data_IF_878982337229
#
_entry.id   IF_878982337229
#
_cell.length_a   1.000
_cell.length_b   1.000
_cell.length_c   1.000
_cell.angle_alpha   90.00
_cell.angle_beta   90.00
_cell.angle_gamma   90.00
#
_symmetry.space_group_name_H-M   'P 1'
#
loop_
_entity.id
_entity.type
_entity.pdbx_description
1 polymer ?
#
# COMPACT_ATOMS: atom_id res chain seq x y z
N UNK A 1 -16.16 17.89 16.42
CA UNK A 1 -15.61 16.38 16.01
C UNK A 1 -15.71 16.12 14.40
N UNK A 2 -15.01 15.54 13.66
CA UNK A 2 -14.89 15.30 12.28
C UNK A 2 -16.25 13.90 12.29
N UNK A 3 -16.80 13.72 11.58
CA UNK A 3 -18.18 12.56 11.72
C UNK A 3 -17.60 11.78 10.33
N UNK A 4 -16.82 11.91 9.83
CA UNK A 4 -16.52 11.01 8.66
C UNK A 4 -15.21 11.19 7.89
N UNK A 5 -14.25 10.66 7.52
CA UNK A 5 -13.30 10.15 7.56
C UNK A 5 -13.49 10.39 5.73
N UNK A 6 -12.30 10.94 4.80
CA UNK A 6 -11.86 10.87 3.29
C UNK A 6 -10.97 10.29 3.29
N UNK A 7 -11.48 9.45 2.12
CA UNK A 7 -10.02 8.72 1.85
C UNK A 7 -9.98 8.29 0.03
N UNK A 8 -9.22 9.38 -0.75
CA UNK A 8 -9.21 9.74 -1.68
C UNK A 8 -10.60 9.95 -2.38
N UNK A 9 -11.27 9.66 -3.35
CA UNK A 9 -12.93 9.80 -3.39
C UNK A 9 -14.07 9.02 -2.69
N UNK A 10 -13.47 8.59 -1.82
CA UNK A 10 -14.80 7.79 -0.93
C UNK A 10 -14.90 9.11 0.02
N UNK A 11 -16.18 8.67 0.94
CA UNK A 11 -16.12 8.96 2.40
C UNK A 11 -16.72 7.76 3.50
N UNK A 12 -16.41 7.64 4.69
CA UNK A 12 -17.16 6.91 5.68
C UNK A 12 -16.83 7.30 6.91
N UNK A 13 -17.73 7.27 7.45
CA UNK A 13 -18.07 7.46 8.91
C UNK A 13 -17.04 7.13 10.00
N UNK A 14 -16.17 7.51 11.23
CA UNK A 14 -15.12 6.89 11.70
C UNK A 14 -15.62 5.87 12.50
N UNK A 15 -17.37 5.76 13.02
CA UNK A 15 -17.04 4.79 13.29
C UNK A 15 -17.76 3.30 12.52
N UNK A 16 -17.87 3.24 11.28
CA UNK A 16 -17.84 2.31 10.29
C UNK A 16 -16.25 2.18 9.54
N UNK A 17 -15.24 3.07 9.97
CA UNK A 17 -13.70 3.01 9.45
C UNK A 17 -12.91 1.96 10.42
N UNK A 18 -13.55 1.98 11.98
CA UNK A 18 -13.02 1.47 13.06
C UNK A 18 -13.83 -0.10 12.76
N UNK A 19 -14.61 -0.28 12.47
CA UNK A 19 -15.34 -1.62 12.30
C UNK A 19 -14.45 -2.27 11.41
N UNK A 20 -14.07 -1.50 9.97
CA UNK A 20 -13.95 -2.32 9.18
C UNK A 20 -12.43 -2.74 9.77
N UNK A 21 -11.27 -1.87 10.13
CA UNK A 21 -10.06 -2.10 10.36
C UNK A 21 -10.20 -2.84 11.78
N UNK A 22 -10.96 -2.66 12.38
CA UNK A 22 -11.23 -3.77 13.49
C UNK A 22 -11.24 -5.60 13.45
N UNK A 23 -11.98 -5.95 12.03
CA UNK A 23 -12.42 -6.60 11.01
C UNK A 23 -11.49 -7.86 10.41
N UNK A 24 -10.36 -6.31 10.13
CA UNK A 24 -9.51 -7.08 9.25
C UNK A 24 -8.12 -7.21 10.60
N UNK A 25 -8.09 -6.92 11.38
CA UNK A 25 -6.87 -6.82 12.44
C UNK A 25 -7.01 -8.37 13.09
N UNK A 26 -8.60 -8.47 13.31
CA UNK A 26 -9.22 -9.23 14.41
C UNK A 26 -9.68 -10.76 13.73
N UNK A 27 -8.87 -10.84 12.30
CA UNK A 27 -9.61 -12.39 11.99
C UNK A 27 -8.35 -13.00 11.11
N UNK A 28 -7.55 -13.75 12.49
CA UNK A 28 -6.24 -13.92 11.37
C UNK A 28 -6.63 -15.47 10.32
N UNK A 29 -6.16 -15.31 9.57
CA UNK A 29 -5.98 -16.03 7.99
C UNK A 29 -7.00 -15.59 7.26
N UNK A 30 -7.89 -14.31 7.36
CA UNK A 30 -8.95 -14.19 6.15
C UNK A 30 -7.87 -12.85 5.61
N UNK A 31 -7.49 -11.96 6.54
CA UNK A 31 -6.65 -10.79 5.90
C UNK A 31 -4.98 -11.29 6.49
N UNK A 32 -4.24 -10.03 5.45
CA UNK A 32 -2.89 -9.97 5.88
C UNK A 32 -2.42 -9.74 6.99
N UNK A 33 -2.86 -9.10 8.33
CA UNK A 33 -2.52 -9.13 9.98
C UNK A 33 -2.94 -10.29 9.95
N UNK A 34 -2.08 -10.51 10.89
CA UNK A 34 -0.54 -10.04 11.41
C UNK A 34 0.46 -10.30 10.56
N UNK A 35 0.28 -11.28 9.93
CA UNK A 35 1.89 -11.80 8.65
C UNK A 35 2.32 -11.02 8.14
N UNK A 36 1.78 -9.92 7.32
CA UNK A 36 2.56 -9.01 6.61
C UNK A 36 3.34 -8.04 7.69
N UNK A 37 2.41 -7.56 8.53
CA UNK A 37 3.13 -6.55 9.42
C UNK A 37 3.62 -7.07 10.59
N UNK A 38 3.87 -8.52 10.87
CA UNK A 38 5.01 -9.01 11.55
C UNK A 38 6.26 -9.65 10.57
N UNK A 39 6.41 -9.20 9.54
CA UNK A 39 7.38 -10.06 8.59
C UNK A 39 8.64 -9.58 8.80
N UNK A 40 9.82 -10.22 9.31
CA UNK A 40 11.12 -8.98 9.48
C UNK A 40 11.90 -8.84 8.61
N UNK A 41 11.55 -9.32 6.92
CA UNK A 41 11.93 -8.66 6.10
C UNK A 41 13.55 -9.46 6.26
N UNK A 42 14.40 -8.53 5.54
CA UNK A 42 16.14 -8.77 5.65
C UNK A 42 16.24 -8.43 7.53
N UNK A 43 15.29 -7.99 7.89
CA UNK A 43 15.91 -6.90 8.84
C UNK A 43 16.33 -5.75 9.19
N UNK A 44 16.89 -5.14 8.59
CA UNK A 44 17.46 -3.61 7.55
C UNK A 44 16.08 -2.71 7.83
N UNK A 45 16.19 -1.58 8.03
CA UNK A 45 15.18 -0.94 7.87
C UNK A 45 15.28 -0.02 6.63
N UNK A 46 17.29 0.01 6.28
CA UNK A 46 17.60 1.17 5.75
C UNK A 46 17.73 0.43 3.63
N UNK A 47 17.42 -0.64 4.11
CA UNK A 47 17.67 -1.60 2.61
C UNK A 47 16.50 -2.70 2.53
N UNK A 48 16.54 -3.01 1.12
CA UNK A 48 15.63 -4.05 0.79
C UNK A 48 16.87 -5.13 0.41
N UNK A 49 16.59 -6.42 0.77
CA UNK A 49 17.28 -7.81 0.60
C UNK A 49 16.56 -8.44 -0.15
N UNK A 50 16.79 -10.02 -0.56
CA UNK A 50 15.81 -11.08 -0.93
C UNK A 50 14.68 -11.46 -0.37
N UNK A 51 14.79 -11.55 1.21
CA UNK A 51 13.94 -11.93 2.59
C UNK A 51 12.93 -10.64 1.97
N UNK A 52 12.81 -9.65 1.46
CA UNK A 52 12.02 -8.44 1.74
C UNK A 52 10.96 -8.93 0.40
N UNK A 53 10.98 -9.62 -0.26
CA UNK A 53 10.12 -10.07 -1.69
C UNK A 53 9.22 -10.45 -1.13
N UNK A 54 9.37 -11.66 -0.49
CA UNK A 54 8.12 -12.42 -0.56
C UNK A 54 7.11 -11.34 0.90
N UNK A 55 7.20 -10.20 1.30
CA UNK A 55 6.00 -9.21 2.46
C UNK A 55 5.14 -8.94 1.05
N UNK A 56 5.65 -8.99 -0.24
CA UNK A 56 4.58 -8.43 -1.27
C UNK A 56 2.99 -9.73 -1.36
N UNK A 57 4.07 -11.21 -1.49
CA UNK A 57 2.99 -12.51 -0.92
C UNK A 57 1.90 -12.59 0.02
N UNK A 58 2.36 -12.00 1.53
CA UNK A 58 1.73 -11.95 2.60
C UNK A 58 0.45 -11.02 2.15
N UNK A 59 1.03 -9.89 1.47
CA UNK A 59 -0.58 -8.99 0.93
C UNK A 59 -1.16 -9.60 -0.28
N UNK A 60 -1.20 -10.72 -0.89
CA UNK A 60 -1.85 -11.29 -1.42
C UNK A 60 -1.37 -10.58 -3.31
N UNK A 61 -0.35 -10.24 -3.19
CA UNK A 61 0.33 -9.95 -4.91
C UNK A 61 0.18 -11.15 -5.64
N UNK A 62 0.24 -11.22 -6.90
CA UNK A 62 0.79 -12.50 -7.26
C UNK A 62 2.53 -12.99 -7.83
N UNK A 63 2.44 -14.17 -7.06
CA UNK A 63 4.30 -13.97 -6.34
C UNK A 63 5.39 -14.30 -8.07
N UNK A 64 4.58 -15.26 -8.99
CA UNK A 64 5.61 -15.29 -10.33
C UNK A 64 6.93 -15.50 -9.39
N UNK A 65 7.11 -16.06 -8.53
CA UNK A 65 8.71 -15.70 -7.63
C UNK A 65 9.85 -16.17 -7.72
N UNK A 66 10.25 -16.70 -9.11
CA UNK A 66 11.75 -16.99 -9.36
C UNK A 66 11.57 -15.31 -9.99
N UNK A 67 11.17 -15.15 -11.37
CA UNK A 67 11.11 -14.22 -11.81
C UNK A 67 10.99 -12.62 -10.85
N UNK A 68 9.90 -12.58 -10.37
CA UNK A 68 10.14 -11.50 -9.28
C UNK A 68 11.07 -11.17 -8.37
N UNK A 69 11.53 -12.38 -7.85
CA UNK A 69 13.40 -12.50 -6.94
C UNK A 69 14.18 -11.86 -7.65
N UNK A 70 14.76 -12.29 -8.78
CA UNK A 70 15.87 -12.13 -9.89
C UNK A 70 15.33 -10.50 -10.30
N UNK A 71 14.14 -10.42 -10.37
CA UNK A 71 13.56 -8.40 -10.62
C UNK A 71 13.79 -7.65 -10.15
N UNK A 72 13.76 -8.31 -8.93
CA UNK A 72 14.10 -7.10 -7.41
C UNK A 72 15.81 -6.99 -7.50
N UNK A 73 16.48 -8.27 -7.66
CA UNK A 73 17.84 -8.43 -7.41
C UNK A 73 18.62 -7.36 -8.40
N UNK A 74 17.84 -7.39 -9.26
CA UNK A 74 18.57 -6.76 -10.07
C UNK A 74 18.18 -5.14 -10.60
N UNK A 75 17.76 -4.88 -9.84
CA UNK A 75 17.11 -3.31 -9.30
C UNK A 75 17.08 -2.98 -7.95
N UNK A 76 17.93 -3.94 -6.96
CA UNK A 76 18.23 -3.52 -5.84
C UNK A 76 18.79 -2.46 -5.51
N UNK A 77 20.15 -2.33 -6.06
CA UNK A 77 20.89 -1.31 -5.97
C UNK A 77 20.26 0.05 -6.03
N UNK A 78 19.64 -0.05 -7.39
CA UNK A 78 19.19 1.28 -7.67
C UNK A 78 18.05 1.91 -6.60
N UNK A 79 17.29 0.79 -5.85
CA UNK A 79 16.32 0.48 -4.98
C UNK A 79 16.47 1.27 -3.43
N UNK A 80 17.95 0.72 -3.24
CA UNK A 80 18.48 1.00 -2.08
C UNK A 80 19.52 2.21 -2.16
N UNK A 81 19.55 2.77 -3.19
CA UNK A 81 20.04 4.06 -3.30
C UNK A 81 19.37 5.03 -3.28
N UNK A 82 18.14 5.52 -3.62
CA UNK A 82 16.92 6.01 -3.69
C UNK A 82 16.04 6.13 -2.41
N UNK A 83 16.10 4.66 -1.31
CA UNK A 83 16.04 4.60 -0.16
C UNK A 83 16.29 5.00 0.72
N UNK A 84 17.75 5.09 0.69
CA UNK A 84 18.75 5.53 1.70
C UNK A 84 18.42 7.18 1.87
N UNK A 85 18.01 7.76 0.23
CA UNK A 85 17.35 9.47 0.60
C UNK A 85 16.55 10.04 0.88
N UNK A 86 14.97 8.70 1.20
CA UNK A 86 14.30 8.92 1.85
C UNK A 86 14.45 9.45 3.71
N UNK A 87 13.68 10.44 4.11
CA UNK A 87 13.85 10.52 5.01
C UNK A 87 13.34 9.81 6.34
N UNK A 88 13.76 9.48 7.37
CA UNK A 88 12.73 8.81 8.52
C UNK A 88 12.08 10.05 8.96
N UNK A 89 10.66 9.84 8.49
CA UNK A 89 9.36 10.86 8.88
C UNK A 89 8.32 9.67 9.19
N UNK A 90 7.04 10.34 9.22
CA UNK A 90 5.18 9.92 8.94
C UNK A 90 5.19 10.94 7.58
N UNK A 91 4.27 9.86 7.14
CA UNK A 91 3.38 10.53 5.61
C UNK A 91 2.60 11.96 6.08
N UNK A 92 1.85 12.34 7.36
CA UNK A 92 1.78 12.93 7.77
C UNK A 92 2.62 14.25 7.95
N UNK A 93 3.40 13.93 8.51
CA UNK A 93 4.50 15.01 8.60
C UNK A 93 5.57 15.54 7.14
N UNK A 94 5.46 14.55 6.28
CA UNK A 94 5.98 14.74 4.96
C UNK A 94 6.00 15.63 4.64
N UNK A 95 7.14 16.93 4.18
CA UNK A 95 7.24 18.45 3.01
C UNK A 95 6.76 17.77 2.06
N UNK A 96 6.75 18.80 0.36
CA UNK A 96 7.05 18.42 -0.46
C UNK A 96 8.39 17.98 -1.11
N UNK A 97 9.47 18.46 -0.19
CA UNK A 97 10.32 17.90 -0.93
C UNK A 97 10.60 16.72 -0.91
N UNK A 98 10.22 15.95 0.54
CA UNK A 98 9.97 14.47 0.81
C UNK A 98 9.05 13.71 0.05
N UNK A 99 8.12 14.16 -0.41
CA UNK A 99 7.42 13.59 -1.34
C UNK A 99 7.85 13.26 -2.74
N UNK A 100 8.54 14.31 -2.95
CA UNK A 100 9.77 14.39 -4.26
C UNK A 100 10.65 13.07 -4.31
N UNK A 101 10.82 12.59 -2.72
CA UNK A 101 12.42 11.87 -2.97
C UNK A 101 11.53 10.40 -2.74
N UNK A 102 10.26 10.54 -2.51
CA UNK A 102 9.50 9.20 -2.27
C UNK A 102 8.82 9.03 -3.95
N UNK A 103 8.30 10.39 -4.33
CA UNK A 103 8.12 9.89 -6.31
C UNK A 103 9.28 9.35 -6.93
N UNK A 104 10.47 9.74 -6.66
CA UNK A 104 11.48 9.58 -7.21
C UNK A 104 11.94 8.02 -7.00
N UNK A 105 12.10 7.12 -5.82
CA UNK A 105 11.91 6.38 -5.68
C UNK A 105 11.04 4.80 -6.56
N UNK A 106 10.01 5.72 -6.26
CA UNK A 106 8.58 4.76 -7.06
C UNK A 106 9.17 4.97 -8.81
N UNK A 107 10.15 6.07 -8.97
CA UNK A 107 10.46 6.43 -10.20
C UNK A 107 11.63 5.38 -10.80
N UNK A 108 11.78 4.25 -10.26
CA UNK A 108 12.66 3.51 -10.53
C UNK A 108 12.13 2.24 -11.64
N UNK A 109 10.73 2.15 -11.18
CA UNK A 109 9.86 1.80 -12.64
C UNK A 109 9.40 2.06 -13.69
N UNK A 110 10.09 3.36 -14.32
CA UNK A 110 9.95 4.38 -15.22
C UNK A 110 11.61 3.92 -16.21
N UNK A 111 11.25 2.78 -16.72
CA UNK A 111 12.69 2.39 -17.62
C UNK A 111 12.17 2.36 -18.71
N UNK A 112 12.94 2.21 -19.39
CA UNK A 112 12.06 1.87 -21.16
C UNK A 112 11.89 0.72 -21.17
N UNK A 113 12.81 -0.28 -20.76
CA UNK A 113 12.54 -1.42 -20.66
C UNK A 113 11.89 -2.23 -19.08
N UNK A 114 10.23 -2.03 -19.39
CA UNK A 114 9.46 -2.55 -18.18
C UNK A 114 10.30 -3.66 -17.07
N UNK A 115 10.45 -3.68 -15.98
CA UNK A 115 11.04 -4.83 -14.77
C UNK A 115 9.78 -5.91 -15.17
N UNK A 116 10.22 -7.01 -14.93
CA UNK A 116 9.01 -8.09 -15.36
C UNK A 116 8.93 -8.20 -14.09
N UNK A 117 7.52 -8.87 -13.66
CA UNK A 117 6.64 -9.24 -12.44
C UNK A 117 6.66 -8.04 -11.85
N UNK A 118 7.66 -7.16 -11.53
CA UNK A 118 7.83 -5.95 -10.62
C UNK A 118 6.92 -5.09 -11.23
N UNK A 119 5.90 -4.63 -10.71
CA UNK A 119 5.22 -3.25 -10.73
C UNK A 119 5.08 -1.77 -9.13
N UNK A 120 4.23 -0.99 -9.42
CA UNK A 120 3.99 -0.47 -8.27
C UNK A 120 3.45 -0.99 -7.20
N UNK A 121 2.70 -1.94 -7.46
CA UNK A 121 1.96 -3.02 -6.25
C UNK A 121 2.79 -3.71 -5.71
N UNK A 122 3.58 -4.49 -5.90
CA UNK A 122 4.98 -5.52 -5.33
C UNK A 122 5.86 -4.17 -4.91
N UNK A 123 6.36 -3.01 -5.55
CA UNK A 123 7.50 -2.44 -4.93
C UNK A 123 7.12 -1.79 -3.65
N UNK A 124 5.86 -1.18 -3.91
CA UNK A 124 5.10 -0.57 -2.87
C UNK A 124 5.10 -1.14 -1.56
N UNK A 125 4.51 -2.51 -1.54
CA UNK A 125 4.29 -3.50 -0.61
C UNK A 125 6.17 -4.21 0.06
N UNK A 126 7.18 -4.02 -0.88
CA UNK A 126 8.20 -4.46 -0.28
C UNK A 126 8.88 -3.27 0.67
N UNK A 127 8.90 -1.86 -0.13
CA UNK A 127 8.86 -0.44 0.65
C UNK A 127 8.55 -0.21 1.79
N UNK A 128 6.92 -0.58 1.68
CA UNK A 128 6.48 -0.08 3.32
C UNK A 128 7.00 -0.89 4.18
N UNK A 129 7.01 -2.39 4.19
CA UNK A 129 7.65 -2.86 5.30
C UNK A 129 9.26 -2.33 5.96
N UNK A 130 9.55 -1.29 5.43
CA UNK A 130 10.62 -0.74 5.88
C UNK A 130 10.53 0.41 6.46
N UNK A 131 9.22 1.04 5.68
CA UNK A 131 8.89 2.56 6.64
C UNK A 131 7.45 2.53 6.50
N UNK A 132 6.67 1.69 7.08
CA UNK A 132 5.03 1.80 6.96
C UNK A 132 4.64 2.85 7.49
N UNK A 133 4.84 3.86 8.52
CA UNK A 133 4.65 4.96 8.31
C UNK A 133 4.53 6.61 7.65
N UNK A 134 5.64 6.09 6.58
CA UNK A 134 5.71 7.17 5.43
C UNK A 134 5.60 6.61 3.99
N UNK A 135 5.74 5.48 3.47
CA UNK A 135 5.57 4.33 2.08
C UNK A 135 4.40 4.14 2.42
N UNK A 136 3.50 4.44 1.35
CA UNK A 136 1.67 3.97 1.25
C UNK A 136 2.06 2.66 0.00
N UNK A 137 1.24 1.57 0.81
CA UNK A 137 1.05 0.95 -0.28
C UNK A 137 0.13 1.15 -1.54
N UNK A 138 0.43 0.63 -2.38
CA UNK A 138 -0.06 0.98 -3.57
C UNK A 138 -1.02 -0.67 -4.35
N UNK A 139 -2.57 -0.82 -4.27
CA UNK A 139 -3.11 -1.74 -5.40
C UNK A 139 -3.89 -1.46 -6.15
N UNK A 140 -4.90 -1.83 -7.10
CA UNK A 140 -5.93 -1.72 -7.73
C UNK A 140 -7.19 -1.38 -6.54
N UNK A 141 -7.13 -1.27 -5.17
CA UNK A 141 -8.53 -1.05 -4.29
C UNK A 141 -7.82 0.37 -3.58
N UNK A 142 -6.93 0.56 -3.66
CA UNK A 142 -5.92 1.76 -3.82
C UNK A 142 -6.35 2.70 -4.59
N UNK A 143 -6.30 2.05 -5.75
CA UNK A 143 -5.83 3.31 -7.21
C UNK A 143 -7.13 3.60 -7.19
N UNK A 144 -8.45 2.51 -7.09
CA UNK A 144 -10.27 2.69 -7.67
C UNK A 144 -10.42 3.91 -6.35
N UNK A 145 -9.63 4.11 -5.12
CA UNK A 145 -10.54 4.86 -4.32
C UNK A 145 -9.67 6.28 -4.52
N UNK A 146 -8.76 6.22 -5.25
CA UNK A 146 -7.98 8.03 -5.68
C UNK A 146 -8.34 8.44 -6.89
N UNK A 147 -8.38 7.49 -7.80
CA UNK A 147 -8.62 7.98 -9.29
C UNK A 147 -10.40 7.28 -10.36
N UNK A 148 -10.73 6.53 -9.41
CA UNK A 148 -12.20 6.09 -10.13
C UNK A 148 -13.26 6.42 -9.38
N UNK A 149 -13.51 6.17 -8.15
CA UNK A 149 -14.48 5.88 -7.15
C UNK A 149 -14.96 7.53 -6.21
N UNK A 150 -16.17 7.94 -6.64
CA UNK A 150 -16.35 8.70 -6.04
C UNK A 150 -16.03 10.16 -6.23
N UNK A 151 -15.58 11.31 -6.07
CA UNK A 151 -15.09 12.14 -5.92
C UNK A 151 -13.05 11.84 -6.85
N UNK A 152 -13.28 11.51 -7.67
CA UNK A 152 -11.78 11.45 -8.25
C UNK A 152 -10.82 12.69 -8.17
N UNK A 153 -9.47 12.22 -7.31
CA UNK A 153 -8.63 13.20 -7.14
C UNK A 153 -7.50 13.01 -7.51
N UNK A 154 -7.20 11.95 -8.07
CA UNK A 154 -5.79 11.75 -9.13
C UNK A 154 -6.61 11.11 -10.50
N UNK A 155 -6.29 12.02 -11.32
CA UNK A 155 -6.57 12.14 -12.84
C UNK A 155 -6.26 10.78 -13.43
N UNK A 156 -6.78 9.67 -14.10
CA UNK A 156 -5.68 8.61 -14.70
C UNK A 156 -5.27 9.47 -15.74
N UNK A 157 -4.00 9.35 -16.38
CA UNK A 157 -3.36 10.23 -18.03
C UNK A 157 -2.68 8.63 -18.44
N UNK A 158 -3.16 8.65 -19.42
CA UNK A 158 -2.56 7.35 -20.77
C UNK A 158 -0.69 7.73 -20.55
N UNK A 159 0.18 6.67 -20.32
CA UNK A 159 1.76 6.99 -21.04
C UNK A 159 1.97 7.41 -19.10
N UNK A 160 1.41 7.87 -17.97
CA UNK A 160 2.14 8.91 -17.19
C UNK A 160 3.02 7.73 -16.24
N UNK A 161 4.52 8.05 -15.98
CA UNK A 161 5.32 7.41 -15.11
C UNK A 161 4.61 7.40 -13.70
N UNK A 162 5.22 6.31 -12.92
CA UNK A 162 5.50 6.46 -11.84
C UNK A 162 5.93 7.66 -10.63
N UNK A 163 7.06 8.02 -10.68
CA UNK A 163 7.41 9.38 -10.62
C UNK A 163 6.28 10.18 -10.50
N UNK A 164 5.60 10.51 -12.04
CA UNK A 164 4.69 11.43 -12.34
C UNK A 164 3.23 11.34 -11.25
N UNK A 165 2.87 9.70 -11.52
CA UNK A 165 1.86 9.37 -10.94
C UNK A 165 2.03 9.63 -9.24
N UNK A 166 3.07 9.42 -8.70
CA UNK A 166 3.14 9.28 -7.18
C UNK A 166 3.46 10.97 -6.94
N UNK A 167 3.95 11.79 -7.50
CA UNK A 167 3.92 13.17 -7.59
C UNK A 167 2.31 13.94 -7.26
N UNK A 168 1.46 13.45 -8.26
CA UNK A 168 0.22 13.46 -8.14
C UNK A 168 -0.66 12.81 -6.95
N UNK A 169 -0.50 11.55 -6.76
CA UNK A 169 -0.90 10.74 -5.25
C UNK A 169 -0.31 10.96 -4.14
N UNK A 170 0.75 11.21 -3.81
CA UNK A 170 1.10 11.36 -2.61
C UNK A 170 0.74 12.23 -1.62
N UNK A 171 0.24 13.61 -2.10
CA UNK A 171 0.01 14.63 -1.47
C UNK A 171 -1.53 14.34 -0.97
N UNK A 172 -2.62 13.51 -1.61
CA UNK A 172 -3.74 13.76 -1.46
C UNK A 172 -3.83 12.26 -0.09
N UNK A 173 -2.85 11.01 -0.79
CA UNK A 173 -2.97 10.38 0.63
C UNK A 173 -2.62 11.17 1.90
N UNK A 174 -1.73 12.16 1.96
CA UNK A 174 -0.85 13.11 3.23
C UNK A 174 -1.80 14.03 3.51
N UNK A 175 -2.89 14.01 2.69
CA UNK A 175 -3.68 15.19 3.01
C UNK A 175 -5.00 14.33 3.34
N UNK A 176 -5.55 13.02 3.62
CA UNK A 176 -6.21 12.56 3.87
C UNK A 176 -5.73 11.78 5.33
N UNK A 177 -4.78 11.50 5.22
CA UNK A 177 -3.79 11.49 6.84
C UNK A 177 -3.85 12.69 7.81
N UNK A 178 -4.26 13.82 6.97
CA UNK A 178 -3.87 15.06 8.03
C UNK A 178 -5.07 15.14 8.81
N UNK A 179 -6.39 15.52 7.56
CA UNK A 179 -7.49 15.68 7.98
C UNK A 179 -8.23 14.75 8.75
N UNK A 180 -7.64 13.73 9.27
CA UNK A 180 -8.34 12.63 10.04
C UNK A 180 -6.95 11.96 11.17
N UNK A 181 -6.55 12.71 11.54
CA UNK A 181 -4.95 12.29 11.98
C UNK A 181 -5.42 11.14 13.34
N UNK A 182 -6.20 12.38 14.42
CA UNK A 182 -6.75 11.81 15.65
C UNK A 182 -6.70 10.48 15.25
N UNK A 183 -7.89 10.46 14.30
CA UNK A 183 -8.62 8.82 14.26
C UNK A 183 -8.02 8.10 13.37
N UNK A 184 -7.29 8.49 12.87
CA UNK A 184 -6.29 7.25 12.24
C UNK A 184 -5.34 6.81 13.34
N UNK A 185 -4.91 7.62 14.02
CA UNK A 185 -4.22 7.14 15.57
C UNK A 185 -5.18 6.19 16.34
N UNK A 186 -6.19 6.25 16.77
CA UNK A 186 -7.41 5.82 17.45
C UNK A 186 -7.51 4.35 16.26
N UNK A 187 -7.44 4.03 15.54
CA UNK A 187 -8.14 3.09 14.82
C UNK A 187 -6.79 2.20 14.22
N UNK A 188 -5.80 2.67 14.43
CA UNK A 188 -4.36 2.33 14.20
C UNK A 188 -3.85 1.30 15.86
N UNK A 189 -4.85 2.16 16.99
CA UNK A 189 -4.77 1.47 18.10
C UNK A 189 -5.67 0.60 18.53
N UNK A 190 -6.52 -0.09 17.55
CA UNK A 190 -7.39 -1.15 17.33
C UNK A 190 -6.64 -2.35 17.43
N UNK A 191 -5.37 -2.63 16.96
CA UNK A 191 -4.51 -3.72 16.64
C UNK A 191 -4.37 -4.11 18.66
N UNK A 192 -4.42 -5.64 17.95
CA UNK A 192 -4.23 -6.10 19.29
C UNK A 192 -3.16 -5.96 20.27
N UNK A 193 -3.17 -6.36 21.15
CA UNK A 193 -1.60 -5.71 22.02
C UNK A 193 -0.48 -6.78 22.59
N UNK A 194 -0.90 -7.87 21.25
CA UNK A 194 0.22 -8.99 21.36
C UNK A 194 0.65 -8.85 19.70
N UNK A 195 0.13 -8.20 19.17
CA UNK A 195 0.38 -8.00 17.62
C UNK A 195 1.21 -6.80 17.04
N UNK A 196 1.65 -7.06 15.84
CA UNK A 196 2.44 -6.19 15.41
C UNK A 196 1.92 -4.77 15.46
N UNK A 197 2.92 -3.60 15.12
CA UNK A 197 2.21 -2.09 15.35
C UNK A 197 1.99 -1.48 13.95
N UNK A 198 0.75 -0.61 14.08
CA UNK A 198 -0.02 -0.61 13.27
C UNK A 198 0.22 0.98 13.21
N UNK A 199 0.27 1.38 11.96
CA UNK A 199 0.58 3.11 11.84
C UNK A 199 -0.80 3.78 11.10
N UNK A 200 -0.41 4.96 11.38
CA UNK A 200 -1.99 5.92 11.01
C UNK A 200 -1.96 5.36 9.25
N UNK A 201 -0.74 5.03 8.31
CA UNK A 201 -0.90 4.87 7.20
C UNK A 201 -1.15 3.89 6.78
N UNK A 202 -1.32 2.66 7.60
CA UNK A 202 -1.26 1.98 7.44
C UNK A 202 -2.80 1.43 7.89
N UNK A 203 -3.15 1.87 9.03
CA UNK A 203 -4.91 1.80 9.18
C UNK A 203 -5.33 2.32 8.27
N UNK A 204 -5.51 3.51 7.27
CA UNK A 204 -5.87 3.56 6.09
C UNK A 204 -5.84 3.02 5.01
N UNK A 205 -4.79 2.36 4.84
CA UNK A 205 -4.94 1.22 3.66
C UNK A 205 -5.37 0.10 4.13
N UNK A 206 -6.11 -0.30 5.11
CA UNK A 206 -6.86 -1.12 5.38
C UNK A 206 -8.38 -0.37 5.66
N UNK A 207 -8.55 0.21 5.90
CA UNK A 207 -9.80 0.78 5.96
C UNK A 207 -10.42 0.82 4.20
N UNK A 208 -9.06 1.53 3.87
CA UNK A 208 -9.30 1.72 2.00
C UNK A 208 -9.67 0.16 1.29
N UNK A 209 -8.98 -0.91 1.72
CA UNK A 209 -9.05 -2.07 1.02
C UNK A 209 -10.75 -2.50 1.05
N UNK A 210 -11.05 -2.77 2.43
CA UNK A 210 -12.30 -3.17 2.73
C UNK A 210 -13.47 -2.02 2.27
N UNK A 211 -13.26 -0.91 2.69
CA UNK A 211 -14.51 0.35 1.73
C UNK A 211 -15.09 0.34 0.23
N UNK A 212 -13.55 -0.16 -0.38
CA UNK A 212 -13.55 -0.35 -1.72
C UNK A 212 -14.55 -1.82 -2.34
N UNK A 213 -13.93 -2.81 -1.55
CA UNK A 213 -14.80 -3.69 -1.84
C UNK A 213 -16.01 -4.27 -1.34
N UNK A 214 -16.70 -2.97 -0.20
CA UNK A 214 -17.73 -3.02 -0.25
C UNK A 214 -18.81 -2.00 -1.32
N UNK A 215 -18.00 -1.11 -1.69
CA UNK A 215 -18.90 -0.37 -2.16
C UNK A 215 -18.60 -0.81 -3.95
N UNK A 216 -17.73 -1.39 -4.34
CA UNK A 216 -17.73 -2.03 -5.45
C UNK A 216 -16.54 -2.92 -5.37
N UNK A 217 -17.48 -4.41 -5.47
CA UNK A 217 -16.92 -5.44 -5.24
C UNK A 217 -16.02 -6.57 -6.46
N UNK A 218 -15.17 -6.76 -6.41
CA UNK A 218 -14.73 -7.06 -7.50
C UNK A 218 -15.56 -8.59 -7.98
N UNK A 219 -15.82 -8.51 -9.25
CA UNK A 219 -16.52 -9.57 -10.16
C UNK A 219 -15.95 -11.09 -9.50
N UNK A 220 -16.52 -11.83 -8.98
CA UNK A 220 -15.96 -13.40 -8.77
C UNK A 220 -16.06 -14.02 -10.13
N UNK A 221 -14.37 -14.13 -10.49
CA UNK A 221 -14.72 -15.10 -11.27
C UNK A 221 -14.77 -16.47 -11.66
N UNK A 222 -15.60 -16.87 -12.30
CA UNK A 222 -15.99 -18.35 -12.91
C UNK A 222 -15.76 -19.17 -12.03
N UNK A 223 -15.71 -20.35 -11.31
CA UNK A 223 -15.04 -21.26 -11.12
C UNK A 223 -14.77 -22.12 -12.38
N UNK A 224 -13.49 -22.39 -12.70
CA UNK A 224 -13.70 -23.00 -13.82
C UNK A 224 -13.99 -24.75 -13.23
N UNK A 225 -15.71 -24.98 -13.97
CA UNK A 225 -15.90 -26.36 -13.16
C UNK A 225 -14.83 -27.30 -14.07
N UNK A 226 -13.64 -28.08 -13.40
CA UNK A 226 -13.14 -29.18 -13.78
C UNK A 226 -14.12 -30.14 -14.34
N UNK A 227 -14.51 -29.99 -15.54
CA UNK A 227 -15.07 -31.38 -16.14
C UNK A 227 -13.65 -32.52 -16.93
N UNK A 228 -13.62 -33.34 -15.92
CA UNK A 228 -12.75 -34.86 -16.78
C UNK A 228 -13.25 -35.22 -17.34
N UNK A 229 -12.93 -35.09 -18.37
CA UNK A 229 -12.98 -36.13 -19.72
C UNK A 229 -13.21 -37.61 -19.14
N UNK A 230 -14.70 -37.83 -19.30
CA UNK A 230 -14.69 -39.46 -19.35
C UNK A 230 -13.93 -40.24 -19.95
#
# INVERSE_FOLDING_TARGET
MMKNLTIGGLKVSVGHAKELAGEYMNQPGRWSYPAYDSYPGNGDPDTIGPQDVLAAGLLNAGQNPLTTQYTFESLSHEINTRLGNVPRSTLDMADDPTLEVIAHLFGVLDRKERPLSVRLTKLSKVLHLKRPGLLPLYDDHVWRAYSKLGNVRVQPKLGRGWKDFALAWLPEIRKDLRDGLEHWTEIAGLAPVDGPTVTPLRALDMVVWRLVEEVAPRPRKPRRSNQVPA
#
